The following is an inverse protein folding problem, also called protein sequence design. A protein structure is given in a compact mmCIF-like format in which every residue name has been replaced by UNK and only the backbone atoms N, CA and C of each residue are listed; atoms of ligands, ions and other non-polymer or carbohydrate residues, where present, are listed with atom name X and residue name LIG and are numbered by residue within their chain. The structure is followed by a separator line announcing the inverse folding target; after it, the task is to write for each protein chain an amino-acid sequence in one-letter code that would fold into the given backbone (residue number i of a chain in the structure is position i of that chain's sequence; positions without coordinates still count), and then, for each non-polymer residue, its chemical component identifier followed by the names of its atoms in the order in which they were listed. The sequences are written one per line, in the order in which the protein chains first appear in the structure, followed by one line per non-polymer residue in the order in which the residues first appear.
data_IF_977966008792
#
_entry.id   IF_977966008792
#
_cell.length_a   1.000
_cell.length_b   1.000
_cell.length_c   1.000
_cell.angle_alpha   90.00
_cell.angle_beta   90.00
_cell.angle_gamma   90.00
#
_symmetry.space_group_name_H-M   'P 1'
#
loop_
_entity.id
_entity.type
_entity.pdbx_description
1 polymer ?
#
# COMPACT_ATOMS: atom_id res chain seq x y z
N UNK A 1 35.27 33.94 41.22
CA UNK A 1 34.57 32.71 41.42
C UNK A 1 34.35 32.80 39.42
N UNK A 2 34.34 32.12 39.05
CA UNK A 2 34.34 31.73 37.55
C UNK A 2 33.96 30.25 37.35
N UNK A 3 32.91 30.36 37.00
CA UNK A 3 32.04 29.30 36.90
C UNK A 3 32.04 28.84 35.13
N UNK A 4 32.99 27.75 34.73
CA UNK A 4 33.25 27.00 33.70
C UNK A 4 32.01 26.43 33.55
N UNK A 5 31.14 27.15 32.65
CA UNK A 5 30.19 26.39 32.34
C UNK A 5 30.64 25.32 31.16
N UNK A 6 30.54 24.04 31.28
CA UNK A 6 30.84 22.89 30.81
C UNK A 6 29.86 22.57 29.68
N UNK A 7 30.21 22.86 28.48
CA UNK A 7 29.63 23.04 27.19
C UNK A 7 29.32 21.19 27.40
N UNK A 8 28.14 21.09 27.56
CA UNK A 8 28.00 19.67 27.36
C UNK A 8 27.55 19.57 25.70
N UNK A 9 28.22 18.15 25.34
CA UNK A 9 28.21 17.93 23.45
C UNK A 9 26.79 17.57 23.27
N UNK A 10 26.74 17.80 22.30
CA UNK A 10 25.42 17.36 22.10
C UNK A 10 25.65 16.61 20.53
N UNK A 11 24.74 15.73 20.17
CA UNK A 11 23.96 15.00 19.05
C UNK A 11 23.94 16.25 17.23
N UNK A 12 25.29 16.07 16.55
CA UNK A 12 25.26 16.23 15.09
C UNK A 12 24.53 16.11 14.56
N UNK A 13 23.35 15.19 14.76
CA UNK A 13 21.96 14.69 14.25
C UNK A 13 20.66 14.92 14.81
N UNK A 14 20.70 14.96 15.86
CA UNK A 14 19.79 14.96 16.46
C UNK A 14 19.43 15.88 17.40
N UNK A 15 20.50 16.95 18.14
CA UNK A 15 20.88 17.30 18.90
C UNK A 15 20.50 17.33 20.69
N UNK A 16 20.47 16.05 20.99
CA UNK A 16 19.88 15.88 21.94
C UNK A 16 21.61 15.61 22.50
N UNK A 17 21.68 16.24 24.08
CA UNK A 17 22.38 16.23 24.96
C UNK A 17 23.42 14.64 24.82
N UNK A 18 24.57 14.92 24.46
CA UNK A 18 25.56 13.70 24.78
C UNK A 18 25.94 12.91 26.41
N UNK A 19 25.89 11.81 26.47
CA UNK A 19 26.70 11.30 27.84
C UNK A 19 28.16 11.17 27.30
N UNK A 20 29.39 11.75 27.81
CA UNK A 20 30.34 11.79 27.01
C UNK A 20 30.98 10.50 27.17
N UNK A 21 30.81 9.42 27.38
CA UNK A 21 31.08 7.91 27.28
C UNK A 21 30.50 7.28 26.35
N UNK A 22 29.72 7.78 25.71
CA UNK A 22 29.19 6.74 24.29
C UNK A 22 29.28 6.70 23.06
N UNK A 23 29.88 5.53 22.53
CA UNK A 23 30.30 5.57 20.68
C UNK A 23 29.14 5.77 20.06
N UNK A 24 27.77 5.72 20.60
CA UNK A 24 26.96 5.53 19.67
C UNK A 24 25.48 7.01 20.53
N UNK A 25 24.65 7.71 20.05
CA UNK A 25 23.87 8.12 20.51
C UNK A 25 22.84 7.56 21.45
N UNK A 26 22.34 7.32 22.46
CA UNK A 26 20.97 7.01 22.96
C UNK A 26 19.86 7.66 22.17
N UNK A 27 19.73 8.92 21.73
CA UNK A 27 18.38 8.50 21.39
C UNK A 27 18.22 8.12 19.78
N UNK A 28 18.97 8.97 19.06
CA UNK A 28 19.21 8.59 17.23
C UNK A 28 19.96 7.28 16.76
N UNK A 29 20.72 6.92 17.72
CA UNK A 29 21.71 5.86 17.01
C UNK A 29 22.78 6.33 16.13
N UNK A 30 23.47 7.60 16.16
CA UNK A 30 24.59 7.89 15.59
C UNK A 30 25.95 8.27 16.08
N UNK A 31 26.82 7.57 15.51
CA UNK A 31 27.82 7.35 15.84
C UNK A 31 28.97 7.78 15.83
N UNK A 32 28.61 8.78 16.50
CA UNK A 32 29.76 10.24 16.97
C UNK A 32 30.91 10.03 17.11
N UNK A 33 31.50 9.14 17.97
CA UNK A 33 32.82 8.90 18.16
C UNK A 33 33.40 7.22 17.13
N UNK A 34 32.58 7.01 16.01
CA UNK A 34 32.56 6.00 15.39
C UNK A 34 33.71 6.36 14.25
N UNK A 35 33.72 5.30 13.25
CA UNK A 35 34.63 5.11 11.96
C UNK A 35 33.75 6.08 11.44
N UNK A 36 34.55 6.42 10.22
CA UNK A 36 33.78 7.32 9.05
C UNK A 36 33.10 5.99 8.18
N UNK A 37 33.49 4.97 8.28
CA UNK A 37 32.74 3.85 7.29
C UNK A 37 31.38 3.48 8.48
N UNK A 38 31.34 3.46 9.74
CA UNK A 38 30.62 3.20 10.64
C UNK A 38 28.98 4.77 10.58
N UNK A 39 29.66 5.79 10.60
CA UNK A 39 29.07 6.80 10.48
C UNK A 39 28.13 6.79 8.69
N UNK A 40 28.98 6.79 7.49
CA UNK A 40 28.34 6.22 5.98
C UNK A 40 27.40 5.10 6.27
N UNK A 41 27.65 4.07 7.25
CA UNK A 41 26.32 2.92 7.33
C UNK A 41 25.62 3.71 8.25
N UNK A 42 25.38 4.57 8.75
CA UNK A 42 24.01 5.13 9.42
C UNK A 42 23.38 5.43 8.70
N UNK A 43 24.09 6.46 7.58
CA UNK A 43 23.40 7.76 7.25
C UNK A 43 22.76 6.72 5.69
N UNK A 44 23.80 5.57 5.34
CA UNK A 44 23.09 4.46 4.13
C UNK A 44 22.05 3.90 4.89
N UNK A 45 21.53 3.44 5.80
CA UNK A 45 20.53 2.83 6.48
C UNK A 45 19.24 3.47 6.92
N UNK A 46 19.65 5.11 7.45
CA UNK A 46 18.39 6.21 7.44
C UNK A 46 17.66 6.52 6.10
N UNK A 47 18.53 6.43 4.86
CA UNK A 47 18.69 6.59 3.83
C UNK A 47 17.41 5.63 2.79
N UNK A 48 17.96 3.99 3.01
CA UNK A 48 17.45 3.24 2.90
C UNK A 48 15.71 2.89 3.81
N UNK A 49 16.04 3.01 4.81
CA UNK A 49 14.74 3.26 5.90
C UNK A 49 13.24 3.86 5.21
N UNK A 50 13.87 5.65 4.67
CA UNK A 50 12.64 6.47 4.74
C UNK A 50 12.61 6.02 3.25
N UNK A 51 13.55 5.35 1.99
CA UNK A 51 12.63 4.96 0.96
C UNK A 51 11.50 3.68 1.01
N UNK A 52 12.26 2.65 2.12
CA UNK A 52 10.66 1.75 2.15
C UNK A 52 9.84 2.43 2.72
N UNK A 53 10.05 3.27 3.85
CA UNK A 53 8.36 4.50 3.82
C UNK A 53 7.34 4.90 3.01
N UNK A 54 8.23 5.33 2.32
CA UNK A 54 7.93 5.76 1.06
C UNK A 54 7.02 4.93 -0.26
N UNK A 55 7.58 4.04 -0.25
CA UNK A 55 7.63 2.83 -1.48
C UNK A 55 6.50 2.15 -1.40
N UNK A 56 6.24 2.08 0.35
CA UNK A 56 5.41 0.91 1.04
C UNK A 56 3.96 1.77 1.09
N UNK A 57 3.98 3.46 0.89
CA UNK A 57 2.85 3.73 0.95
C UNK A 57 2.20 4.09 -0.25
N UNK A 58 3.47 4.05 -1.46
CA UNK A 58 3.12 4.77 -2.82
C UNK A 58 2.30 3.45 -3.29
N UNK A 59 2.72 1.95 -2.86
CA UNK A 59 2.38 0.52 -2.97
C UNK A 59 1.10 0.51 -2.77
N UNK A 60 0.72 0.87 -1.64
CA UNK A 60 -0.80 0.44 -1.28
C UNK A 60 -2.06 1.86 -1.76
N UNK A 61 -1.16 3.12 -2.02
CA UNK A 61 -2.07 4.12 -2.79
C UNK A 61 -2.27 3.32 -4.17
N UNK A 62 -1.04 2.80 -4.95
CA UNK A 62 -1.98 1.96 -5.98
C UNK A 62 -2.53 1.21 -6.20
N UNK A 63 -3.04 0.22 -5.20
CA UNK A 63 -3.69 -0.88 -4.96
C UNK A 63 -5.32 -0.42 -4.78
N UNK A 64 -5.30 1.37 -4.03
CA UNK A 64 -6.63 1.84 -3.90
C UNK A 64 -6.84 2.87 -5.12
N UNK A 65 -6.12 3.00 -5.73
CA UNK A 65 -6.33 3.39 -7.26
C UNK A 65 -7.59 2.84 -8.23
N UNK A 66 -6.74 1.25 -8.14
CA UNK A 66 -7.11 -0.03 -9.32
C UNK A 66 -8.74 -0.01 -8.58
N UNK A 67 -8.96 0.03 -6.92
CA UNK A 67 -10.16 -0.50 -7.13
C UNK A 67 -11.59 0.95 -7.11
N UNK A 68 -10.69 2.07 -7.21
CA UNK A 68 -11.55 2.90 -7.98
C UNK A 68 -11.83 2.81 -8.88
N UNK A 69 -10.65 2.70 -9.71
CA UNK A 69 -10.66 2.45 -11.72
C UNK A 69 -11.71 1.18 -11.77
N UNK A 70 -11.83 0.10 -10.99
CA UNK A 70 -12.75 -0.80 -11.29
C UNK A 70 -13.89 -0.44 -10.65
N UNK A 71 -14.42 0.14 -9.65
CA UNK A 71 -15.89 1.10 -9.60
C UNK A 71 -16.65 2.00 -10.96
N UNK A 72 -15.48 2.42 -11.37
CA UNK A 72 -15.74 3.22 -12.72
C UNK A 72 -16.26 2.55 -13.65
N UNK A 73 -15.32 1.42 -13.68
CA UNK A 73 -15.48 0.72 -15.03
C UNK A 73 -16.44 -0.27 -14.82
N UNK A 74 -17.54 -0.88 -13.89
CA UNK A 74 -18.46 -1.35 -13.45
C UNK A 74 -19.62 -0.76 -13.58
N UNK A 75 -19.81 0.68 -13.51
CA UNK A 75 -20.54 1.39 -13.50
C UNK A 75 -20.98 2.03 -14.85
N UNK A 76 -19.84 2.53 -16.01
CA UNK A 76 -19.69 2.75 -17.31
C UNK A 76 -20.24 1.30 -17.83
N UNK A 77 -19.49 0.35 -17.68
CA UNK A 77 -20.22 -0.94 -18.23
C UNK A 77 -21.40 -1.44 -18.00
N UNK A 78 -22.13 -1.07 -16.87
CA UNK A 78 -23.47 -1.27 -16.37
C UNK A 78 -24.17 -0.35 -17.11
N UNK A 79 -23.72 1.13 -17.44
CA UNK A 79 -24.42 2.30 -18.19
C UNK A 79 -24.50 1.66 -19.51
N UNK A 80 -23.36 1.60 -20.06
CA UNK A 80 -22.95 0.77 -21.64
C UNK A 80 -24.41 -0.38 -22.24
N UNK A 81 -23.96 -1.13 -21.30
CA UNK A 81 -25.39 -1.92 -21.06
C UNK A 81 -26.84 -1.75 -21.43
N UNK A 82 -27.17 -1.20 -20.58
CA UNK A 82 -28.29 -0.31 -19.95
C UNK A 82 -29.09 0.45 -21.34
N UNK A 83 -28.06 1.04 -21.80
CA UNK A 83 -28.45 2.38 -23.01
C UNK A 83 -28.84 0.64 -24.29
N UNK A 84 -28.26 -0.11 -24.31
CA UNK A 84 -27.84 -1.24 -25.50
C UNK A 84 -28.78 -2.00 -25.43
N UNK A 85 -29.24 -2.59 -24.18
CA UNK A 85 -30.30 -3.87 -23.77
C UNK A 85 -31.76 -3.15 -23.33
N UNK A 86 -31.57 -2.54 -22.40
CA UNK A 86 -32.60 -1.56 -21.67
C UNK A 86 -32.85 -2.44 -20.69
N UNK A 87 -32.15 -3.03 -20.15
CA UNK A 87 -32.05 -4.44 -19.04
C UNK A 87 -31.45 -3.57 -17.78
N UNK A 88 -32.63 -3.05 -16.83
CA UNK A 88 -32.00 -2.69 -15.81
C UNK A 88 -31.80 -3.60 -14.64
N UNK A 89 -31.70 -4.88 -14.84
CA UNK A 89 -30.99 -5.82 -13.57
C UNK A 89 -29.65 -5.88 -13.78
N UNK A 90 -29.01 -5.47 -15.21
CA UNK A 90 -27.64 -5.38 -15.40
C UNK A 90 -27.00 -4.40 -14.89
N UNK A 91 -27.74 -3.10 -14.81
CA UNK A 91 -27.52 -2.14 -14.27
C UNK A 91 -27.60 -2.04 -13.18
N UNK A 92 -28.40 -2.86 -12.03
CA UNK A 92 -28.69 -2.69 -10.55
C UNK A 92 -27.66 -3.28 -10.04
N UNK A 93 -27.01 -4.83 -11.00
CA UNK A 93 -26.01 -5.53 -10.22
C UNK A 93 -24.83 -5.07 -10.86
N UNK A 94 -24.46 -4.32 -11.59
CA UNK A 94 -23.29 -3.66 -11.89
C UNK A 94 -23.07 -2.44 -10.99
N UNK A 95 -24.13 -1.55 -11.09
CA UNK A 95 -24.24 -0.50 -10.01
C UNK A 95 -23.92 -0.99 -8.20
N UNK A 96 -24.39 -2.15 -8.05
CA UNK A 96 -24.33 -2.88 -6.73
C UNK A 96 -22.70 -3.11 -6.67
N UNK A 97 -21.99 -3.92 -7.66
CA UNK A 97 -20.32 -3.96 -7.67
C UNK A 97 -19.68 -2.79 -7.64
N UNK A 98 -20.15 -1.60 -8.40
CA UNK A 98 -19.36 -0.15 -8.43
C UNK A 98 -19.09 0.23 -7.06
N UNK A 99 -20.41 0.12 -6.14
CA UNK A 99 -20.69 0.46 -4.95
C UNK A 99 -19.34 -0.43 -3.90
N UNK A 100 -19.58 -1.43 -3.90
CA UNK A 100 -19.00 -2.37 -3.65
C UNK A 100 -17.20 -2.05 -3.21
N UNK A 101 -16.82 -2.16 -4.78
CA UNK A 101 -15.52 -1.39 -4.95
C UNK A 101 -14.90 -0.19 -4.41
N UNK A 102 -16.20 0.82 -4.46
CA UNK A 102 -15.95 2.12 -3.87
C UNK A 102 -16.02 1.98 -2.83
N UNK A 103 -16.96 1.38 -1.75
CA UNK A 103 -16.30 1.12 -0.25
C UNK A 103 -15.03 0.40 0.42
N UNK A 104 -14.93 -0.79 -0.48
CA UNK A 104 -13.61 -1.05 -0.29
C UNK A 104 -12.59 -0.27 -0.81
N UNK A 105 -11.95 0.15 -2.05
CA UNK A 105 -11.61 1.49 -1.92
C UNK A 105 -10.95 2.47 -1.16
N UNK A 106 -12.29 2.97 0.18
CA UNK A 106 -12.31 3.97 1.14
C UNK A 106 -11.66 3.51 1.98
N UNK A 107 -12.00 1.97 2.55
CA UNK A 107 -11.72 1.66 3.57
C UNK A 107 -9.96 0.78 3.48
N UNK A 108 -9.59 1.14 2.19
CA UNK A 108 -7.98 0.40 1.92
C UNK A 108 -7.15 1.43 3.05
N UNK A 109 -7.50 2.93 3.59
CA UNK A 109 -6.86 3.61 3.86
C UNK A 109 -6.50 2.89 5.68
N UNK A 110 -7.13 2.09 6.01
CA UNK A 110 -7.40 1.90 7.52
C UNK A 110 -6.45 0.01 7.45
N UNK A 111 -7.06 -0.60 6.85
CA UNK A 111 -6.69 -2.20 6.90
C UNK A 111 -6.42 -2.53 4.86
N UNK A 112 -5.30 -2.23 4.35
CA UNK A 112 -5.16 -2.34 2.76
C UNK A 112 -5.10 -3.42 2.96
N UNK A 113 -4.26 -4.81 3.49
CA UNK A 113 -4.33 -5.99 3.14
C UNK A 113 -5.88 -6.91 3.14
N UNK A 114 -6.61 -6.82 4.41
CA UNK A 114 -7.78 -7.22 4.13
C UNK A 114 -8.91 -6.75 3.59
N UNK A 115 -8.64 -5.13 3.15
CA UNK A 115 -9.39 -5.19 2.11
C UNK A 115 -8.99 -5.48 0.30
N UNK A 116 -7.63 -5.66 0.25
CA UNK A 116 -7.26 -6.26 -0.86
C UNK A 116 -7.52 -7.68 -1.32
N UNK A 117 -7.48 -8.17 -0.47
CA UNK A 117 -8.19 -9.54 -0.30
C UNK A 117 -9.67 -10.07 -0.46
N UNK A 118 -10.64 -8.91 -0.04
CA UNK A 118 -11.79 -8.90 -0.36
C UNK A 118 -12.22 -8.47 -1.23
N UNK A 119 -11.53 -7.66 -2.18
CA UNK A 119 -11.85 -7.09 -3.64
C UNK A 119 -11.29 -8.43 -4.66
N UNK A 120 -10.28 -9.23 -3.94
CA UNK A 120 -9.81 -10.04 -4.66
C UNK A 120 -10.82 -11.53 -4.80
N UNK A 121 -10.80 -11.78 -3.78
CA UNK A 121 -12.25 -12.36 -3.34
C UNK A 121 -13.76 -12.22 -4.43
N UNK A 122 -14.28 -10.72 -4.05
CA UNK A 122 -14.89 -10.31 -4.87
C UNK A 122 -15.20 -10.69 -5.93
N UNK A 123 -13.59 -10.24 -6.42
CA UNK A 123 -13.66 -10.14 -8.03
C UNK A 123 -13.29 -12.08 -8.97
N UNK A 124 -13.08 -12.72 -8.21
CA UNK A 124 -13.21 -14.32 -8.35
C UNK A 124 -14.21 -15.02 -8.09
N UNK A 125 -15.10 -14.20 -7.44
CA UNK A 125 -16.57 -14.58 -7.36
C UNK A 125 -17.53 -13.95 -8.53
N UNK A 126 -17.23 -12.87 -8.61
CA UNK A 126 -17.99 -12.14 -10.24
C UNK A 126 -17.25 -13.44 -11.25
N UNK A 127 -16.33 -13.27 -11.31
CA UNK A 127 -15.87 -14.28 -12.64
C UNK A 127 -16.83 -16.06 -12.61
N UNK A 128 -16.46 -16.41 -11.19
CA UNK A 128 -16.82 -17.92 -10.95
C UNK A 128 -18.26 -17.75 -11.84
N UNK A 129 -19.35 -17.10 -11.06
CA UNK A 129 -20.81 -16.56 -11.67
C UNK A 129 -20.89 -16.78 -12.93
N UNK A 130 -19.93 -15.43 -13.46
CA UNK A 130 -20.23 -15.34 -14.94
C UNK A 130 -19.62 -16.71 -16.12
N UNK A 131 -18.69 -17.42 -15.41
CA UNK A 131 -17.97 -18.87 -16.04
C UNK A 131 -19.31 -19.78 -15.79
N UNK A 132 -20.40 -19.92 -15.16
CA UNK A 132 -20.88 -20.76 -14.92
C UNK A 132 -22.23 -20.07 -15.62
N UNK A 133 -22.78 -19.00 -16.12
CA UNK A 133 -24.08 -18.27 -16.99
C UNK A 133 -23.64 -18.20 -18.47
N UNK A 134 -22.24 -18.09 -18.62
CA UNK A 134 -21.71 -17.74 -19.95
C UNK A 134 -20.35 -18.41 -19.61
N UNK A 135 -20.10 -19.74 -20.95
CA UNK A 135 -18.12 -19.85 -20.29
C UNK A 135 -18.08 -19.09 -21.89
N UNK A 136 -18.61 -18.54 -22.69
CA UNK A 136 -17.21 -17.63 -23.56
C UNK A 136 -16.94 -16.43 -22.77
N UNK A 137 -17.88 -16.03 -21.99
CA UNK A 137 -17.45 -14.73 -21.20
C UNK A 137 -16.13 -15.06 -20.47
N UNK A 138 -15.56 -16.00 -20.06
CA UNK A 138 -14.30 -15.99 -20.06
C UNK A 138 -13.26 -15.93 -20.93
N UNK A 139 -13.35 -16.02 -21.94
CA UNK A 139 -12.46 -15.75 -23.32
C UNK A 139 -12.61 -13.99 -23.37
N UNK A 140 -13.56 -13.77 -24.03
CA UNK A 140 -13.84 -12.16 -23.48
C UNK A 140 -13.44 -11.39 -22.71
N UNK A 141 -12.50 -10.71 -23.25
CA UNK A 141 -11.72 -9.59 -21.79
C UNK A 141 -10.64 -10.06 -21.15
N UNK A 142 -9.71 -11.42 -21.78
CA UNK A 142 -8.91 -11.78 -20.93
C UNK A 142 -7.63 -11.02 -20.33
N UNK A 143 -7.62 -10.36 -21.07
CA UNK A 143 -6.26 -9.07 -20.86
C UNK A 143 -6.77 -7.76 -19.84
N UNK A 144 -8.11 -7.71 -19.84
CA UNK A 144 -8.53 -6.63 -18.73
C UNK A 144 -8.03 -7.96 -16.98
N UNK A 145 -8.79 -8.79 -17.55
CA UNK A 145 -8.55 -9.56 -16.45
C UNK A 145 -7.18 -10.27 -15.47
N UNK A 146 -6.33 -10.28 -17.07
CA UNK A 146 -4.80 -10.37 -16.09
C UNK A 146 -4.70 -8.90 -15.83
N UNK A 147 -4.66 -8.09 -16.18
CA UNK A 147 -3.94 -6.49 -15.51
C UNK A 147 -4.64 -6.60 -14.40
N UNK A 148 -5.92 -6.49 -13.87
CA UNK A 148 -6.27 -6.50 -12.69
C UNK A 148 -6.03 -7.88 -11.64
N UNK A 149 -5.41 -8.75 -11.86
CA UNK A 149 -5.60 -9.87 -11.70
C UNK A 149 -3.68 -9.61 -11.04
N UNK A 150 -2.93 -9.24 -11.79
CA UNK A 150 -1.57 -8.66 -11.43
C UNK A 150 -1.25 -8.18 -10.82
N UNK A 151 -2.30 -6.73 -10.70
CA UNK A 151 -2.27 -5.49 -9.63
C UNK A 151 -2.89 -5.87 -8.96
N UNK A 152 -3.82 -6.44 -8.32
CA UNK A 152 -4.19 -6.99 -7.19
C UNK A 152 -3.48 -8.14 -6.08
N UNK A 153 -2.73 -8.72 -7.22
CA UNK A 153 -1.45 -9.84 -6.39
C UNK A 153 -0.32 -9.06 -6.38
N UNK A 154 0.06 -8.04 -7.08
CA UNK A 154 1.05 -6.97 -6.72
C UNK A 154 0.89 -6.30 -5.60
N UNK A 155 -0.37 -6.07 -5.37
CA UNK A 155 -1.15 -4.98 -3.96
C UNK A 155 -0.88 -6.13 -2.82
N UNK A 156 -1.60 -6.87 -3.15
CA UNK A 156 -1.74 -7.98 -1.63
C UNK A 156 -0.15 -8.61 -1.61
N UNK A 157 0.57 -8.71 -2.21
CA UNK A 157 2.09 -9.49 -1.81
C UNK A 157 2.74 -8.05 -1.07
N UNK A 158 2.58 -6.68 -1.47
CA UNK A 158 3.53 -5.32 -0.98
C UNK A 158 2.48 -5.31 0.24
N UNK A 159 1.20 -5.53 0.54
CA UNK A 159 0.69 -5.85 1.51
C UNK A 159 1.17 -6.53 2.85
N UNK A 160 1.17 -8.05 2.14
CA UNK A 160 1.61 -8.74 3.53
C UNK A 160 3.27 -8.72 4.35
N UNK A 161 4.09 -7.97 2.93
CA UNK A 161 5.46 -8.00 3.66
C UNK A 161 5.37 -7.00 4.29
N UNK A 162 4.73 -5.54 4.27
CA UNK A 162 4.53 -4.52 5.32
C UNK A 162 4.22 -5.27 7.07
N UNK A 163 3.54 -6.77 7.04
CA UNK A 163 2.86 -6.97 8.15
C UNK A 163 3.64 -7.80 9.12
N UNK A 164 4.71 -8.25 8.29
CA UNK A 164 5.87 -9.35 8.72
C UNK A 164 6.54 -8.23 9.42
N UNK A 165 6.72 -7.47 9.03
CA UNK A 165 7.92 -6.70 10.05
C UNK A 165 7.52 -6.09 11.36
N UNK A 166 5.93 -6.20 11.61
CA UNK A 166 5.73 -6.19 12.99
C UNK A 166 5.68 -7.13 14.33
N UNK A 167 6.26 -8.41 13.74
CA UNK A 167 6.56 -9.48 14.54
C UNK A 167 8.01 -10.55 14.67
N UNK A 168 8.73 -9.31 14.79
CA UNK A 168 10.30 -10.00 16.00
C UNK A 168 10.68 -9.02 16.83
#
# INVERSE_FOLDING_TARGET
MEELTMQQPVCSQCETVLTTETKFCTHCGYPELGSEKEQSQFHAKRVMANQQHEVNTKRIASAQKTLYWMSGIFLVFGLFYFFRTEDISILITNAILSILYLLLAFWTKEKPFATLLSALLLYLTVIAINAVVDPMSLLSGIIMKVIFLSLLIKGLYSASQSTSMRTI
#
